data_IF_455819905765
#
_entry.id   IF_455819905765
#
_cell.length_a   1.000
_cell.length_b   1.000
_cell.length_c   1.000
_cell.angle_alpha   90.00
_cell.angle_beta   90.00
_cell.angle_gamma   90.00
#
_symmetry.space_group_name_H-M   'P 1'
#
loop_
_entity.id
_entity.type
_entity.pdbx_description
1 polymer ?
#
# COMPACT_ATOMS: atom_id res chain seq x y z
N UNK A 1 -4.05 26.24 3.51
CA UNK A 1 -3.54 24.62 3.41
C UNK A 1 -4.15 23.74 2.66
N UNK A 2 -4.30 23.38 1.17
CA UNK A 2 -4.87 22.50 0.67
C UNK A 2 -4.99 21.24 1.70
N UNK A 3 -6.02 20.37 1.69
CA UNK A 3 -6.44 19.41 1.60
C UNK A 3 -7.26 18.91 0.21
N UNK A 4 -5.70 18.53 -0.84
CA UNK A 4 -6.31 18.32 -1.86
C UNK A 4 -6.40 17.01 -2.01
N UNK A 5 -7.96 16.11 -2.31
CA UNK A 5 -8.66 15.34 -2.52
C UNK A 5 -7.69 14.54 -3.46
N UNK A 6 -7.22 13.36 -2.07
CA UNK A 6 -6.15 12.28 -2.83
C UNK A 6 -7.25 10.90 -2.25
N UNK A 7 -7.35 10.52 -3.52
CA UNK A 7 -8.46 9.30 -3.33
C UNK A 7 -7.11 8.02 -1.80
N UNK A 8 -6.45 8.52 -1.87
CA UNK A 8 -5.59 7.68 -0.88
C UNK A 8 -4.97 8.27 0.45
N UNK A 9 -5.12 7.76 1.35
CA UNK A 9 -4.44 8.87 2.41
C UNK A 9 -3.29 8.90 2.22
N UNK A 10 -3.00 10.06 2.63
CA UNK A 10 -1.53 10.69 2.52
C UNK A 10 -0.59 9.90 2.45
N UNK A 11 0.01 9.34 1.81
CA UNK A 11 1.02 8.26 1.58
C UNK A 11 2.22 8.62 2.22
N UNK A 12 2.19 10.25 3.25
CA UNK A 12 3.55 9.79 4.11
C UNK A 12 3.82 9.12 4.39
N UNK A 13 5.11 9.48 5.29
CA UNK A 13 5.56 8.53 5.51
C UNK A 13 5.42 8.07 7.26
N UNK A 14 4.88 8.89 7.60
CA UNK A 14 4.77 9.46 9.07
C UNK A 14 3.25 8.45 9.11
N UNK A 15 2.13 8.43 8.19
CA UNK A 15 0.95 7.65 7.71
C UNK A 15 0.94 6.19 8.18
N UNK A 16 2.00 6.02 6.92
CA UNK A 16 2.48 4.85 6.26
C UNK A 16 3.07 3.81 7.56
N UNK A 17 4.06 4.86 8.18
CA UNK A 17 4.19 3.94 9.43
C UNK A 17 3.15 3.28 10.56
N UNK A 18 2.45 4.68 10.87
CA UNK A 18 1.91 4.61 12.01
C UNK A 18 0.99 3.35 11.37
N UNK A 19 0.00 3.23 9.85
CA UNK A 19 -0.91 2.44 9.64
C UNK A 19 -0.08 0.69 9.77
N UNK A 20 1.18 0.51 9.68
CA UNK A 20 2.16 -0.16 8.43
C UNK A 20 1.68 -2.06 9.38
N UNK A 21 1.02 -1.88 10.62
CA UNK A 21 0.21 -2.83 11.10
C UNK A 21 -0.73 -3.40 10.62
N UNK A 22 -1.62 -2.39 10.51
CA UNK A 22 -3.03 -2.52 9.56
C UNK A 22 -2.84 -3.01 8.71
N UNK A 23 -2.10 -2.78 7.80
CA UNK A 23 -1.78 -2.65 6.17
C UNK A 23 -1.27 -3.88 6.31
N UNK A 24 -0.17 -4.24 7.07
CA UNK A 24 0.22 -5.69 6.93
C UNK A 24 -0.46 -7.02 7.32
N UNK A 25 -1.58 -6.62 7.88
CA UNK A 25 -2.63 -7.56 8.39
C UNK A 25 -3.80 -7.43 7.19
N UNK A 26 -4.29 -6.54 6.68
CA UNK A 26 -5.33 -6.56 5.52
C UNK A 26 -5.20 -6.41 4.22
N UNK A 27 -3.62 -5.97 4.13
CA UNK A 27 -3.10 -6.61 2.43
C UNK A 27 -1.93 -7.57 2.36
N UNK A 28 -1.87 -8.54 2.83
CA UNK A 28 -0.86 -8.96 3.17
C UNK A 28 -0.44 -10.14 1.77
N UNK A 29 -1.44 -10.75 1.17
CA UNK A 29 -1.40 -11.48 0.00
C UNK A 29 -1.05 -10.56 -1.13
N UNK A 30 -1.66 -8.90 -1.40
CA UNK A 30 -1.14 -8.39 -2.36
C UNK A 30 0.50 -8.00 -2.29
N UNK A 31 1.15 -7.57 -0.84
CA UNK A 31 1.69 -7.50 -0.53
C UNK A 31 2.92 -8.72 -0.35
N UNK A 32 2.88 -9.95 -0.22
CA UNK A 32 3.22 -10.97 -1.06
C UNK A 32 3.56 -11.42 -1.80
N UNK A 33 2.68 -11.18 -2.79
CA UNK A 33 2.79 -11.33 -4.36
C UNK A 33 3.85 -10.48 -4.80
N UNK A 34 3.42 -8.85 -4.35
CA UNK A 34 4.24 -8.04 -5.18
C UNK A 34 5.86 -8.55 -4.69
N UNK A 35 6.20 -8.80 -3.44
CA UNK A 35 7.20 -8.79 -2.54
C UNK A 35 8.09 -10.13 -3.85
N UNK A 36 7.42 -11.13 -3.70
CA UNK A 36 7.68 -12.26 -4.44
C UNK A 36 8.06 -11.99 -6.25
N UNK A 37 7.74 -11.39 -6.48
CA UNK A 37 7.46 -10.89 -8.01
C UNK A 37 8.54 -10.11 -8.22
N UNK A 38 8.87 -9.29 -6.71
CA UNK A 38 10.20 -7.88 -6.88
C UNK A 38 11.60 -9.04 -6.77
N UNK A 39 11.23 -10.21 -6.03
CA UNK A 39 12.49 -11.01 -5.91
C UNK A 39 12.61 -12.20 -7.16
N UNK A 40 12.31 -11.97 -7.81
CA UNK A 40 11.97 -13.15 -8.96
C UNK A 40 12.46 -12.36 -10.53
N UNK A 41 12.35 -10.62 -10.26
CA UNK A 41 12.49 -9.90 -11.37
C UNK A 41 12.94 -8.60 -11.11
N UNK A 42 14.00 -8.63 -11.81
CA UNK A 42 14.21 -7.40 -11.94
C UNK A 42 14.28 -6.35 -12.76
N UNK A 43 13.31 -6.84 -13.69
CA UNK A 43 12.42 -5.65 -14.61
C UNK A 43 11.15 -5.00 -13.59
N UNK A 44 11.15 -3.69 -13.68
CA UNK A 44 10.08 -3.43 -12.44
C UNK A 44 8.70 -3.13 -13.08
N UNK A 45 8.68 -3.09 -14.57
CA UNK A 45 7.19 -3.16 -15.34
C UNK A 45 6.72 -5.13 -15.54
N UNK A 46 7.48 -6.07 -15.02
CA UNK A 46 6.85 -6.99 -14.90
C UNK A 46 6.17 -7.23 -13.81
N UNK A 47 6.30 -6.63 -12.58
CA UNK A 47 5.19 -6.59 -11.23
C UNK A 47 4.51 -5.25 -11.30
N UNK A 48 4.26 -4.70 -12.32
CA UNK A 48 3.70 -3.60 -12.42
C UNK A 48 1.81 -3.59 -12.12
N UNK A 49 1.57 -4.88 -12.23
CA UNK A 49 0.06 -5.01 -11.97
C UNK A 49 -0.36 -5.42 -10.18
N UNK A 50 0.65 -6.00 -9.80
CA UNK A 50 1.07 -6.48 -8.45
C UNK A 50 0.93 -5.02 -7.67
N UNK A 51 1.59 -4.38 -7.99
CA UNK A 51 2.17 -2.98 -7.20
C UNK A 51 0.87 -2.17 -7.37
N UNK A 52 -0.33 -2.19 -8.62
CA UNK A 52 -1.42 -1.62 -8.62
C UNK A 52 -1.82 -2.14 -7.28
N UNK A 53 -1.94 -3.62 -7.62
CA UNK A 53 -3.07 -4.44 -6.38
C UNK A 53 -2.99 -3.94 -5.25
N UNK A 54 -1.71 -3.65 -4.88
CA UNK A 54 -0.98 -3.14 -3.30
C UNK A 54 -1.82 -1.62 -3.16
N UNK A 55 -1.63 -0.89 -4.09
CA UNK A 55 -2.39 -0.09 -3.79
C UNK A 55 -3.81 0.90 -3.61
N UNK A 56 -4.06 -0.34 -4.64
CA UNK A 56 -5.58 -0.63 -3.96
C UNK A 56 -6.45 -1.17 -3.46
N UNK A 57 -5.19 -2.36 -2.34
CA UNK A 57 -5.97 -2.51 -1.26
C UNK A 57 -5.77 -1.37 -0.06
N UNK A 58 -4.74 -1.06 -0.43
CA UNK A 58 -4.31 -0.35 0.92
C UNK A 58 -5.01 1.29 0.80
N UNK A 59 -5.63 1.57 -0.42
CA UNK A 59 -6.70 2.52 -0.09
C UNK A 59 -8.11 2.51 0.41
N UNK A 60 -8.78 1.17 -0.21
CA UNK A 60 -8.92 0.80 0.64
C UNK A 60 -9.37 0.02 2.02
N UNK A 61 -8.46 0.03 2.79
CA UNK A 61 -7.94 -0.56 4.06
C UNK A 61 -8.66 0.40 4.99
N UNK A 62 -8.96 0.05 5.80
CA UNK A 62 -9.99 0.59 6.82
C UNK A 62 -8.65 1.93 7.52
N UNK A 63 -9.24 2.74 7.76
CA UNK A 63 -8.49 4.11 8.28
C UNK A 63 -8.23 3.96 9.67
N UNK A 64 -6.93 4.01 10.80
CA UNK A 64 -7.00 3.49 11.82
C UNK A 64 -7.77 4.60 12.43
N UNK A 65 -8.98 4.13 13.10
CA UNK A 65 -9.58 5.11 13.72
C UNK A 65 -8.72 5.81 15.25
N UNK A 66 -8.12 7.07 15.49
CA UNK A 66 -7.96 7.78 16.34
C UNK A 66 -7.26 7.44 17.85
N UNK A 67 -6.44 7.19 17.81
CA UNK A 67 -5.67 7.41 19.22
C UNK A 67 -4.86 9.26 18.91
#
# INVERSE_FOLDING_TARGET
>A
MGEEDMPFPSATRDVLISTAKLLGSSCVDENLAFTKCKAENSDPEACMKLGVAVLECTSKAPRGCGL
#
